data_IF_760555727172
#
_entry.id   IF_760555727172
#
_cell.length_a   1.000
_cell.length_b   1.000
_cell.length_c   1.000
_cell.angle_alpha   90.00
_cell.angle_beta   90.00
_cell.angle_gamma   90.00
#
_symmetry.space_group_name_H-M   'P 1'
#
loop_
_entity.id
_entity.type
_entity.pdbx_description
1 polymer ?
#
# COMPACT_ATOMS: atom_id res chain seq x y z
N UNK A 1 3.94 28.98 2.25
CA UNK A 1 4.47 27.38 1.06
C UNK A 1 3.46 27.31 0.24
N UNK A 2 3.67 27.22 -1.08
CA UNK A 2 2.63 27.01 -2.03
C UNK A 2 1.35 25.79 -2.26
N UNK A 3 0.28 26.06 -1.67
CA UNK A 3 -0.76 25.06 -1.21
C UNK A 3 -1.43 25.04 -2.96
N UNK A 4 -0.46 23.78 -3.31
CA UNK A 4 -1.42 23.61 -4.58
C UNK A 4 -2.40 22.23 -3.86
N UNK A 5 -3.41 23.07 -4.67
CA UNK A 5 -4.69 22.07 -4.36
C UNK A 5 -4.21 20.46 -4.68
N UNK A 6 -3.98 20.41 -5.75
CA UNK A 6 -3.94 18.96 -6.74
C UNK A 6 -2.10 18.72 -7.00
N UNK A 7 -1.85 17.06 -6.41
CA UNK A 7 -0.68 16.81 -6.73
C UNK A 7 -0.81 15.54 -7.51
N UNK A 8 -0.57 15.35 -8.83
CA UNK A 8 -0.12 14.13 -9.30
C UNK A 8 1.34 13.34 -9.28
N UNK A 9 0.86 12.25 -8.47
CA UNK A 9 1.82 11.48 -8.24
C UNK A 9 1.89 10.61 -8.87
N UNK A 10 3.36 9.41 -9.09
CA UNK A 10 3.50 8.17 -9.75
C UNK A 10 2.79 7.55 -8.80
N UNK A 11 3.00 5.77 -9.66
CA UNK A 11 2.63 4.76 -9.23
C UNK A 11 3.73 3.73 -9.11
N UNK A 12 4.38 3.02 -8.29
CA UNK A 12 3.54 3.43 -6.54
C UNK A 12 4.30 4.78 -5.80
N UNK A 13 3.84 5.73 -4.97
CA UNK A 13 3.86 6.31 -4.34
C UNK A 13 4.10 6.62 -3.08
N UNK A 14 5.03 7.61 -2.51
CA UNK A 14 5.41 8.10 -1.01
C UNK A 14 4.82 9.06 -0.99
N UNK A 15 4.11 9.49 0.27
CA UNK A 15 3.61 10.71 0.74
C UNK A 15 4.24 11.05 2.53
N UNK A 16 4.42 12.09 2.64
CA UNK A 16 4.05 12.31 3.88
C UNK A 16 3.05 13.56 4.16
N UNK A 17 2.17 13.19 5.08
CA UNK A 17 0.92 14.15 5.32
C UNK A 17 1.27 14.42 7.40
N UNK A 18 2.00 15.76 7.68
CA UNK A 18 2.12 16.09 9.12
C UNK A 18 3.34 15.24 9.53
N UNK A 19 3.41 14.28 10.43
CA UNK A 19 4.46 13.88 10.57
C UNK A 19 4.16 11.48 10.37
N UNK A 20 3.17 11.35 9.17
CA UNK A 20 2.90 10.12 9.18
C UNK A 20 3.14 10.37 7.69
N UNK A 21 3.94 8.98 7.15
CA UNK A 21 4.41 8.16 5.90
C UNK A 21 4.04 7.97 5.64
N UNK A 22 2.98 7.92 4.07
CA UNK A 22 2.51 6.58 3.89
C UNK A 22 3.10 5.97 2.51
N UNK A 23 2.99 4.61 2.36
CA UNK A 23 3.32 4.49 0.91
C UNK A 23 2.30 3.59 0.57
N UNK A 24 1.67 3.68 -0.76
CA UNK A 24 0.79 3.56 -1.61
C UNK A 24 0.66 2.48 -3.44
N UNK A 25 0.19 1.51 -3.32
CA UNK A 25 0.13 1.59 -4.80
C UNK A 25 -1.43 0.77 -5.43
N UNK A 26 -1.47 1.66 -6.59
CA UNK A 26 -3.17 1.46 -6.97
C UNK A 26 -3.34 -0.10 -6.92
N UNK A 27 -2.69 -1.31 -6.69
CA UNK A 27 -2.93 -2.44 -6.20
C UNK A 27 -2.85 -4.21 -7.12
N UNK A 28 -2.13 -3.52 -8.11
CA UNK A 28 -1.74 -4.36 -9.13
C UNK A 28 -0.50 -5.28 -8.54
N UNK A 29 0.60 -4.66 -8.04
CA UNK A 29 1.21 -5.80 -7.24
C UNK A 29 0.82 -6.27 -5.91
N UNK A 30 -0.09 -6.42 -5.23
CA UNK A 30 -0.70 -7.51 -5.14
C UNK A 30 -1.67 -8.49 -5.47
N UNK A 31 -2.26 -8.26 -6.60
CA UNK A 31 -2.70 -9.20 -7.63
C UNK A 31 -1.60 -10.02 -7.90
N UNK A 32 -0.49 -9.51 -8.74
CA UNK A 32 0.15 -10.01 -9.12
C UNK A 32 0.82 -11.28 -7.58
N UNK A 33 1.41 -10.78 -7.06
CA UNK A 33 1.87 -11.85 -5.98
C UNK A 33 0.80 -12.70 -5.68
N UNK A 34 -0.68 -12.97 -5.87
CA UNK A 34 -1.75 -13.88 -5.72
C UNK A 34 -1.67 -15.03 -7.23
N UNK A 35 -0.98 -14.54 -8.91
CA UNK A 35 -0.63 -15.25 -9.23
C UNK A 35 0.09 -16.80 -8.80
N UNK A 36 1.09 -16.35 -7.92
CA UNK A 36 1.98 -17.34 -7.56
C UNK A 36 2.01 -17.55 -6.19
N UNK A 37 1.16 -16.68 -5.17
CA UNK A 37 0.37 -17.42 -3.65
C UNK A 37 -0.83 -17.32 -3.64
N UNK A 38 -1.38 -18.12 -4.28
CA UNK A 38 -2.78 -18.61 -4.26
C UNK A 38 -3.55 -18.73 -2.75
N UNK A 39 -2.93 -19.47 -1.72
CA UNK A 39 -3.07 -19.80 -0.69
C UNK A 39 -3.02 -17.90 0.56
N UNK A 40 -2.96 -16.87 -0.41
CA UNK A 40 -2.89 -15.81 0.98
C UNK A 40 -3.86 -15.10 0.47
N UNK A 41 -4.36 -14.63 1.68
CA UNK A 41 -5.33 -13.00 1.37
C UNK A 41 -4.41 -11.75 0.58
N UNK A 42 -4.87 -11.53 0.12
CA UNK A 42 -4.98 -9.93 -0.62
C UNK A 42 -4.10 -8.67 1.02
N UNK A 43 -4.96 -8.77 2.19
CA UNK A 43 -4.37 -8.62 3.30
C UNK A 43 -3.00 -8.91 3.63
N UNK A 44 -2.77 -10.36 3.89
CA UNK A 44 -1.41 -10.89 3.82
C UNK A 44 -0.49 -10.78 3.15
N UNK A 45 -0.41 -10.95 1.60
CA UNK A 45 0.44 -10.81 0.76
C UNK A 45 0.87 -9.04 0.63
N UNK A 46 -0.45 -7.93 1.16
CA UNK A 46 0.57 -6.81 1.51
C UNK A 46 1.52 -6.80 2.53
N UNK A 47 0.79 -7.76 3.43
CA UNK A 47 1.60 -7.88 5.02
C UNK A 47 3.21 -8.26 4.58
N UNK A 48 2.90 -9.24 3.56
CA UNK A 48 3.93 -9.89 2.73
C UNK A 48 5.42 -9.12 2.20
N UNK A 49 4.79 -8.12 1.38
CA UNK A 49 5.25 -6.81 1.00
C UNK A 49 6.10 -6.02 2.00
N UNK A 50 5.94 -5.63 2.73
CA UNK A 50 6.29 -4.87 4.10
C UNK A 50 7.27 -6.25 4.22
N UNK A 51 7.26 -7.17 4.87
CA UNK A 51 8.01 -8.38 5.07
C UNK A 51 9.38 -8.48 4.45
N UNK A 52 8.88 -8.05 3.46
CA UNK A 52 10.15 -8.84 2.37
C UNK A 52 10.95 -7.15 1.82
N UNK A 53 10.21 -5.98 2.65
CA UNK A 53 10.82 -5.15 1.73
C UNK A 53 10.80 -4.71 0.52
N UNK A 54 10.18 -5.02 0.33
CA UNK A 54 10.07 -4.68 -1.32
C UNK A 54 8.40 -4.98 -1.91
N UNK A 55 8.03 -3.49 -3.03
CA UNK A 55 6.80 -3.39 -3.31
C UNK A 55 6.30 -4.17 -4.38
N UNK A 56 7.26 -4.61 -5.37
CA UNK A 56 6.40 -5.49 -6.53
C UNK A 56 7.40 -6.29 -7.34
N UNK A 57 7.56 -7.84 -6.27
CA UNK A 57 8.82 -8.68 -6.08
C UNK A 57 8.53 -9.62 -7.28
N UNK A 58 7.37 -9.33 -7.98
CA UNK A 58 6.87 -10.32 -9.13
C UNK A 58 7.10 -9.28 -10.22
N UNK A 59 7.65 -8.46 -10.44
CA UNK A 59 8.33 -7.38 -11.42
C UNK A 59 9.76 -7.90 -11.40
N UNK A 60 10.35 -7.91 -13.17
CA UNK A 60 9.50 -8.02 -13.90
C UNK A 60 8.49 -9.15 -14.56
N UNK A 61 8.94 -10.44 -14.06
CA UNK A 61 8.29 -11.54 -14.60
C UNK A 61 6.87 -11.82 -15.29
N UNK A 62 5.69 -11.43 -14.13
CA UNK A 62 4.53 -11.04 -13.90
C UNK A 62 3.96 -9.99 -13.94
N UNK A 63 4.34 -9.15 -13.09
CA UNK A 63 3.92 -7.10 -12.88
C UNK A 63 5.14 -6.53 -13.77
N UNK A 64 4.54 -6.65 -15.33
CA UNK A 64 5.51 -5.50 -15.73
C UNK A 64 6.15 -4.00 -15.50
N UNK A 65 7.34 -3.71 -15.49
CA UNK A 65 7.82 -2.63 -15.10
C UNK A 65 8.39 -2.31 -16.11
N UNK A 66 9.16 -0.70 -15.71
CA UNK A 66 10.07 -0.38 -16.88
C UNK A 66 11.45 -1.09 -16.30
N UNK A 67 12.63 -1.36 -17.17
CA UNK A 67 13.72 -1.67 -16.62
C UNK A 67 14.65 -0.88 -16.12
N UNK A 68 15.13 -0.32 -14.98
CA UNK A 68 16.16 0.68 -14.39
C UNK A 68 17.29 -0.40 -14.44
N UNK A 69 17.97 0.03 -15.00
CA UNK A 69 19.58 -0.83 -14.89
C UNK A 69 20.22 -0.24 -13.17
N UNK A 70 20.22 0.73 -12.59
CA UNK A 70 21.09 1.12 -11.49
C UNK A 70 20.48 0.68 -10.51
N UNK A 71 19.19 1.01 -10.24
CA UNK A 71 18.46 0.76 -9.19
C UNK A 71 16.92 0.62 -9.06
N UNK A 72 17.00 -0.14 -8.47
CA UNK A 72 15.49 -0.72 -8.13
C UNK A 72 14.38 -0.01 -7.14
N UNK A 73 13.18 0.67 -8.01
CA UNK A 73 12.44 1.20 -7.48
C UNK A 73 12.10 0.94 -6.66
N UNK A 74 11.58 -0.32 -6.50
CA UNK A 74 10.12 -1.49 -5.70
C UNK A 74 11.00 -1.32 -4.01
N UNK A 75 12.47 -1.25 -3.53
CA UNK A 75 13.15 -1.60 -2.57
C UNK A 75 12.89 -0.49 -1.43
N UNK A 76 11.96 -0.95 -0.39
CA UNK A 76 11.79 -0.14 0.42
C UNK A 76 12.97 0.33 1.23
N UNK A 77 13.03 1.63 1.21
CA UNK A 77 14.72 1.76 1.95
C UNK A 77 13.75 2.38 3.74
N UNK A 78 12.80 2.52 4.03
CA UNK A 78 12.24 3.01 5.40
C UNK A 78 11.07 2.18 5.63
N UNK A 79 10.87 1.98 6.93
CA UNK A 79 9.31 1.25 7.32
C UNK A 79 8.27 2.53 6.85
N UNK A 80 7.35 2.48 6.18
CA UNK A 80 6.36 3.82 6.35
C UNK A 80 5.36 3.25 7.52
N UNK A 81 4.53 4.33 8.07
CA UNK A 81 4.01 4.48 9.16
C UNK A 81 2.40 3.78 8.70
N UNK A 82 2.00 3.96 7.54
CA UNK A 82 0.62 2.92 6.55
C UNK A 82 1.25 3.01 5.35
N UNK A 83 1.00 1.81 4.89
CA UNK A 83 1.21 1.22 3.83
C UNK A 83 -0.64 0.59 3.10
N UNK A 84 -0.76 0.73 2.01
CA UNK A 84 -2.01 0.33 1.17
C UNK A 84 -1.94 0.22 -0.59
N UNK A 85 -2.94 -0.53 -0.45
CA UNK A 85 -2.92 -1.22 -1.90
C UNK A 85 -4.18 -0.39 -2.04
N UNK A 86 -4.58 0.48 -3.14
CA UNK A 86 -5.82 0.20 -3.89
C UNK A 86 -6.70 -1.30 -4.89
N UNK A 87 -7.74 -0.70 -5.21
CA UNK A 87 -8.53 -1.68 -5.88
C UNK A 87 -8.80 -2.99 -5.68
N UNK A 88 -8.49 -3.50 -4.00
CA UNK A 88 -8.57 -4.82 -3.63
C UNK A 88 -10.32 -4.97 -3.46
N UNK A 89 -10.39 -6.45 -3.57
CA UNK A 89 -11.79 -6.75 -3.27
C UNK A 89 -12.65 -6.57 -2.51
N UNK A 90 -12.14 -6.70 -1.15
CA UNK A 90 -12.31 -6.07 0.08
C UNK A 90 -12.02 -5.30 0.91
N UNK A 91 -12.90 -4.34 1.65
CA UNK A 91 -11.94 -4.05 2.91
C UNK A 91 -11.06 -4.37 3.50
N UNK A 92 -9.64 -4.69 4.22
CA UNK A 92 -9.31 -5.55 5.15
C UNK A 92 -7.91 -4.37 5.70
N UNK A 93 -7.55 -4.63 6.83
CA UNK A 93 -6.34 -4.27 7.58
C UNK A 93 -6.16 -4.82 8.69
N UNK A 94 -4.62 -4.58 9.10
CA UNK A 94 -3.91 -4.83 10.30
C UNK A 94 -2.97 -3.92 10.70
N UNK A 95 -2.14 -3.86 12.00
CA UNK A 95 -1.25 -3.42 12.04
C UNK A 95 0.32 -4.88 12.34
N UNK A 96 1.40 -4.16 11.79
CA UNK A 96 2.82 -4.85 11.87
C UNK A 96 3.45 -4.33 12.39
N UNK A 97 4.39 -4.94 13.29
CA UNK A 97 4.99 -4.61 14.28
C UNK A 97 6.36 -4.92 13.83
N UNK A 98 7.27 -3.79 13.48
CA UNK A 98 8.53 -4.31 13.20
C UNK A 98 9.62 -5.02 14.45
N UNK A 99 10.93 -5.42 14.42
CA UNK A 99 11.77 -5.84 15.52
C UNK A 99 12.69 -5.01 16.12
N UNK A 100 12.19 -3.35 15.36
CA UNK A 100 13.25 -2.39 16.15
C UNK A 100 11.87 -1.54 16.73
N UNK A 101 10.89 -2.31 17.25
CA UNK A 101 9.79 -1.15 17.56
C UNK A 101 8.62 -0.11 16.42
N UNK A 102 9.24 -0.57 15.29
CA UNK A 102 8.85 -0.22 13.98
C UNK A 102 6.99 -0.70 14.41
N UNK A 103 5.88 0.43 13.83
CA UNK A 103 4.40 0.02 13.91
C UNK A 103 4.12 0.27 12.21
N UNK A 104 3.23 -0.43 11.32
CA UNK A 104 2.53 -0.39 10.32
C UNK A 104 1.27 -0.58 10.20
N UNK A 105 0.25 0.85 9.82
CA UNK A 105 -0.89 0.23 9.13
C UNK A 105 -0.98 -0.32 7.99
N UNK A 106 -1.26 -1.39 7.45
CA UNK A 106 -1.43 -2.03 6.44
C UNK A 106 -2.88 -1.92 6.50
N UNK A 107 -3.61 -1.29 4.69
CA UNK A 107 -4.70 -1.37 3.97
C UNK A 107 -4.90 -2.00 2.74
N UNK A 108 -5.80 -2.77 2.74
CA UNK A 108 -6.39 -3.21 1.78
C UNK A 108 -7.27 -1.89 1.30
N UNK A 109 -7.58 -1.04 0.29
CA UNK A 109 -8.58 -0.01 0.47
C UNK A 109 -9.37 -0.56 -0.80
N UNK A 110 -10.50 -0.95 -0.65
CA UNK A 110 -11.42 -1.65 -1.64
C UNK A 110 -12.05 -0.43 -2.95
N UNK A 111 -12.26 -1.33 -3.86
CA UNK A 111 -12.39 -0.30 -5.27
C UNK A 111 -13.78 0.38 -4.71
N UNK A 112 -14.20 1.47 -4.62
CA UNK A 112 -14.95 2.43 -4.48
C UNK A 112 -16.09 2.19 -5.64
N UNK A 113 -15.83 1.88 -6.90
CA UNK A 113 -16.84 1.37 -8.13
C UNK A 113 -17.48 0.65 -7.64
N UNK A 114 -17.17 -0.66 -6.94
CA UNK A 114 -17.76 -2.06 -7.12
C UNK A 114 -18.23 -2.14 -5.48
N UNK A 115 -17.38 -1.20 -4.03
CA UNK A 115 -18.41 -1.05 -2.93
C UNK A 115 -19.10 0.20 -2.06
N UNK A 116 -18.58 1.10 -3.23
CA UNK A 116 -19.38 2.48 -2.62
C UNK A 116 -18.63 2.88 -1.14
N UNK A 117 -17.47 2.18 -1.21
CA UNK A 117 -16.83 2.42 0.08
C UNK A 117 -15.01 3.19 0.35
N UNK A 118 -15.25 4.12 1.33
CA UNK A 118 -13.91 4.45 1.35
C UNK A 118 -13.32 4.21 2.90
N UNK A 119 -11.86 4.81 2.81
CA UNK A 119 -10.98 4.39 4.25
C UNK A 119 -10.64 6.08 4.69
N UNK A 120 -11.11 6.21 5.82
CA UNK A 120 -10.92 7.13 6.94
C UNK A 120 -9.58 6.44 7.61
N UNK A 121 -8.29 7.56 7.82
CA UNK A 121 -7.36 6.96 8.37
C UNK A 121 -7.15 8.56 9.75
N UNK A 122 -6.87 8.18 10.98
CA UNK A 122 -6.82 9.27 11.92
C UNK A 122 -5.34 9.12 11.83
N UNK A 123 -4.74 10.31 11.66
CA UNK A 123 -3.17 10.38 11.67
C UNK A 123 -2.49 10.62 12.65
N UNK A 124 -3.52 10.48 13.90
CA UNK A 124 -3.01 10.49 15.24
C UNK A 124 -2.30 9.43 15.90
N UNK A 125 -3.35 8.66 15.72
CA UNK A 125 -3.55 7.34 16.36
C UNK A 125 -3.13 5.86 15.19
N UNK A 126 -3.57 6.08 13.91
CA UNK A 126 -3.48 5.24 13.10
C UNK A 126 -4.40 4.37 12.92
N UNK A 127 -5.69 4.96 13.38
CA UNK A 127 -6.96 3.77 13.66
C UNK A 127 -7.64 4.22 12.01
N UNK A 128 -8.38 3.42 11.96
CA UNK A 128 -8.81 3.52 9.95
C UNK A 128 -10.44 2.80 10.53
N UNK A 129 -11.08 3.78 9.68
CA UNK A 129 -12.69 3.86 10.24
C UNK A 129 -13.47 3.88 8.31
N UNK A 130 -13.51 2.31 7.98
CA UNK A 130 -14.48 2.95 6.71
C UNK A 130 -15.71 3.11 6.87
N UNK A 131 -15.78 3.57 5.36
CA UNK A 131 -17.31 4.23 5.31
C UNK A 131 -17.52 4.21 4.22
N UNK A 132 -19.52 3.81 4.09
CA UNK A 132 -19.80 3.47 2.78
C UNK A 132 -20.82 4.26 2.24
N UNK A 133 -20.97 4.51 1.09
CA UNK A 133 -22.03 5.54 0.92
C UNK A 133 -23.15 4.73 -0.36
N UNK A 134 -24.31 4.94 0.07
CA UNK A 134 -25.74 3.74 -0.33
C UNK A 134 -26.51 4.84 -1.24
#
# INVERSE_FOLDING_TARGET
MQTTACHMLPNPAQVQLDRVQFMGSSGQNVDSIGQCCTGLSELQRLEMVLKWRHLAPTAPDILACYPMPLEDLFVLDSTPHVLFAGNQSAFATSVVHGDAGQVTRVICVPSFAHTGMIVLVNLKDLTVVPLTFQ
#
